data_IF_702661523748
#
_entry.id   IF_702661523748
#
_cell.length_a   1.000
_cell.length_b   1.000
_cell.length_c   1.000
_cell.angle_alpha   90.00
_cell.angle_beta   90.00
_cell.angle_gamma   90.00
#
_symmetry.space_group_name_H-M   'P 1'
#
loop_
_entity.id
_entity.type
_entity.pdbx_description
1 polymer ?
#
# COMPACT_ATOMS: atom_id res chain seq x y z
N UNK A 1 -18.32 -5.47 -7.71
CA UNK A 1 -16.81 -4.84 -6.24
C UNK A 1 -15.65 -5.71 -5.81
N UNK A 2 -14.73 -4.17 -6.14
CA UNK A 2 -13.54 -4.75 -6.45
C UNK A 2 -12.69 -5.90 -5.24
N UNK A 3 -11.95 -6.16 -5.60
CA UNK A 3 -10.92 -7.30 -4.56
C UNK A 3 -10.28 -7.04 -3.78
N UNK A 4 -9.58 -5.93 -4.26
CA UNK A 4 -8.62 -5.02 -3.23
C UNK A 4 -8.62 -3.64 -3.85
N UNK A 5 -9.07 -2.86 -2.99
CA UNK A 5 -8.49 -1.36 -2.70
C UNK A 5 -7.24 -0.76 -2.59
N UNK A 6 -6.24 0.12 -3.42
CA UNK A 6 -4.72 0.15 -3.53
C UNK A 6 -5.11 1.83 -2.93
N UNK A 7 -4.61 1.99 -1.63
CA UNK A 7 -4.31 3.23 -1.29
C UNK A 7 -3.38 3.90 -1.71
N UNK A 8 -3.13 4.93 -1.92
CA UNK A 8 -1.98 5.86 -2.50
C UNK A 8 -1.87 7.29 -2.11
N UNK A 9 -1.40 7.84 -0.84
CA UNK A 9 -1.07 8.95 -0.47
C UNK A 9 -0.61 9.81 -1.29
N UNK A 10 -0.70 10.66 -1.54
CA UNK A 10 0.15 11.45 -2.54
C UNK A 10 0.52 12.86 -1.77
N UNK A 11 1.86 13.38 -1.60
CA UNK A 11 2.15 14.97 -1.68
C UNK A 11 3.48 15.15 -1.91
N UNK A 12 3.29 16.13 -2.94
CA UNK A 12 4.94 16.44 -3.71
C UNK A 12 5.65 15.45 -4.16
N UNK A 13 5.14 14.26 -4.94
CA UNK A 13 6.19 13.23 -5.43
C UNK A 13 6.30 13.50 -7.01
N UNK A 14 5.93 14.13 -7.60
CA UNK A 14 6.24 13.76 -9.08
C UNK A 14 7.05 13.27 -9.68
N UNK A 15 8.35 13.24 -8.79
CA UNK A 15 10.00 12.22 -9.58
C UNK A 15 9.48 10.64 -9.67
N UNK A 16 8.68 10.35 -8.63
CA UNK A 16 8.58 9.17 -8.44
C UNK A 16 7.24 8.37 -8.86
N UNK A 17 6.24 9.01 -9.40
CA UNK A 17 4.77 8.60 -9.10
C UNK A 17 4.43 7.97 -10.24
N UNK A 18 4.78 8.27 -11.40
CA UNK A 18 5.08 7.35 -12.85
C UNK A 18 4.96 6.14 -12.73
N UNK A 19 6.27 5.83 -12.31
CA UNK A 19 6.77 4.66 -11.71
C UNK A 19 5.60 3.71 -11.07
N UNK A 20 5.48 4.36 -9.49
CA UNK A 20 4.95 3.98 -8.95
C UNK A 20 3.39 3.28 -9.67
N UNK A 21 2.33 4.40 -10.27
CA UNK A 21 0.91 4.39 -11.07
C UNK A 21 1.34 3.73 -11.70
N UNK A 22 1.99 3.14 -12.97
CA UNK A 22 2.51 2.20 -14.14
C UNK A 22 2.67 1.32 -13.42
N UNK A 23 3.45 0.82 -12.53
CA UNK A 23 3.38 -0.56 -11.83
C UNK A 23 1.75 -1.33 -11.25
N UNK A 24 1.18 -0.43 -10.58
CA UNK A 24 -0.07 -0.44 -10.15
C UNK A 24 -1.20 -1.25 -11.42
N UNK A 25 -1.22 -0.14 -11.93
CA UNK A 25 -1.98 -0.28 -13.42
C UNK A 25 -1.89 -1.51 -14.38
N UNK A 26 -0.86 -1.94 -14.16
CA UNK A 26 -0.20 -2.93 -14.52
C UNK A 26 -0.75 -4.22 -14.20
N UNK A 27 -1.26 -4.38 -12.75
CA UNK A 27 -1.27 -5.51 -11.70
C UNK A 27 -2.15 -6.38 -12.64
N UNK A 28 -1.95 -7.71 -12.92
CA UNK A 28 -2.82 -8.90 -13.37
C UNK A 28 -4.19 -9.32 -12.72
N UNK A 29 -4.47 -9.09 -11.81
CA UNK A 29 -5.52 -8.88 -10.55
C UNK A 29 -6.39 -7.48 -11.00
N UNK A 30 -7.36 -7.70 -11.98
CA UNK A 30 -8.25 -6.57 -12.66
C UNK A 30 -9.33 -6.32 -11.96
N UNK A 31 -10.03 -6.52 -10.76
CA UNK A 31 -11.17 -6.45 -10.02
C UNK A 31 -10.53 -5.66 -8.73
N UNK A 32 -9.66 -5.05 -9.20
CA UNK A 32 -8.66 -3.90 -8.60
C UNK A 32 -9.48 -2.25 -8.14
N UNK A 33 -9.51 -1.85 -7.06
CA UNK A 33 -9.65 0.10 -7.31
C UNK A 33 -8.57 0.59 -6.83
N UNK A 34 -7.86 1.69 -7.41
CA UNK A 34 -6.50 2.72 -7.07
C UNK A 34 -6.87 4.14 -7.02
N UNK A 35 -6.96 4.02 -5.00
CA UNK A 35 -7.68 5.30 -4.63
C UNK A 35 -6.42 5.98 -4.48
N UNK A 36 -5.78 7.30 -5.36
CA UNK A 36 -4.88 8.46 -4.93
C UNK A 36 -5.69 9.39 -4.20
N UNK A 37 -5.11 9.80 -3.19
CA UNK A 37 -5.11 10.83 -1.99
C UNK A 37 -3.86 11.57 -2.34
N UNK A 38 -4.47 12.61 -3.05
CA UNK A 38 -3.63 14.01 -2.89
C UNK A 38 -4.24 14.96 -2.03
N UNK A 39 -3.09 14.83 -0.69
CA UNK A 39 -2.97 15.48 0.21
C UNK A 39 -2.36 16.91 0.11
N UNK A 40 -2.56 17.70 -0.79
CA UNK A 40 -2.64 19.04 -1.23
C UNK A 40 -1.08 19.44 -2.12
N UNK A 41 -0.83 18.56 -2.99
CA UNK A 41 0.28 18.87 -3.43
C UNK A 41 0.61 20.31 -4.47
N UNK A 42 1.87 20.52 -4.26
CA UNK A 42 1.55 21.92 -4.94
C UNK A 42 2.70 21.83 -6.24
N UNK A 43 3.16 20.32 -6.50
CA UNK A 43 3.89 20.28 -7.89
C UNK A 43 3.09 19.57 -8.42
N UNK A 44 3.74 18.93 -9.92
CA UNK A 44 2.71 17.97 -11.00
C UNK A 44 2.06 16.79 -10.54
N UNK A 45 2.20 16.83 -9.12
CA UNK A 45 1.88 15.17 -8.55
C UNK A 45 0.14 14.97 -9.02
N UNK A 46 -0.79 15.93 -8.81
CA UNK A 46 -2.16 15.52 -9.06
C UNK A 46 -2.30 15.75 -10.81
N UNK A 47 -1.49 16.37 -11.51
CA UNK A 47 -1.73 16.70 -13.17
C UNK A 47 -1.54 14.90 -13.53
N UNK A 48 -0.18 13.96 -12.79
CA UNK A 48 -0.26 12.71 -13.57
C UNK A 48 -1.15 11.65 -13.36
N UNK A 49 -1.97 12.15 -11.36
CA UNK A 49 -2.94 10.97 -11.05
C UNK A 49 -4.13 11.31 -12.29
N UNK A 50 -4.45 12.89 -12.43
CA UNK A 50 -5.41 12.87 -13.97
C UNK A 50 -5.80 11.78 -15.16
N UNK A 51 -4.10 12.00 -15.33
CA UNK A 51 -3.72 11.34 -16.87
C UNK A 51 -3.74 10.02 -16.60
N UNK A 52 -3.66 9.68 -15.31
CA UNK A 52 -4.13 8.16 -15.68
C UNK A 52 -5.46 7.80 -15.18
N UNK A 53 -5.95 8.72 -14.64
CA UNK A 53 -7.49 8.29 -14.33
C UNK A 53 -8.33 8.76 -15.72
N UNK A 54 -7.92 9.66 -16.79
CA UNK A 54 -8.70 9.47 -17.82
C UNK A 54 -8.48 7.91 -19.11
N UNK A 55 -7.15 7.62 -18.56
CA UNK A 55 -7.05 6.30 -19.16
C UNK A 55 -7.99 4.81 -18.60
N UNK A 56 -8.18 4.89 -17.19
CA UNK A 56 -8.21 3.62 -16.84
C UNK A 56 -9.31 4.30 -15.42
N UNK A 57 -10.70 3.70 -15.96
CA UNK A 57 -11.91 3.90 -14.93
C UNK A 57 -11.55 3.43 -12.86
N UNK A 58 -10.47 2.67 -12.98
CA UNK A 58 -10.08 1.95 -11.58
C UNK A 58 -9.62 3.09 -11.07
N UNK A 59 -8.77 3.92 -11.12
CA UNK A 59 -8.42 5.48 -11.26
C UNK A 59 -9.86 5.93 -10.26
N UNK A 60 -9.51 6.19 -8.87
CA UNK A 60 -10.50 6.95 -7.43
C UNK A 60 -9.50 8.36 -7.38
N UNK A 61 -9.99 9.57 -7.79
CA UNK A 61 -9.48 10.53 -7.45
C UNK A 61 -10.13 10.92 -6.40
N UNK A 62 -9.09 11.72 -4.99
CA UNK A 62 -9.37 12.77 -3.70
C UNK A 62 -8.59 13.23 -3.87
N UNK A 63 -8.60 14.56 -4.26
CA UNK A 63 -7.92 15.90 -3.81
C UNK A 63 -8.57 16.69 -2.37
N UNK A 64 -7.38 17.36 -1.81
CA UNK A 64 -7.77 17.63 -0.60
C UNK A 64 -6.90 18.50 -0.32
N UNK A 65 -6.93 19.64 0.82
CA UNK A 65 -6.30 20.46 1.35
C UNK A 65 -5.26 19.22 2.30
N UNK A 66 -4.03 19.85 2.37
CA UNK A 66 -3.14 19.16 3.68
C UNK A 66 -3.52 18.77 4.35
N UNK A 67 -3.20 17.68 4.75
CA UNK A 67 -3.51 17.23 6.51
C UNK A 67 -2.77 16.30 7.32
N UNK A 68 -1.67 15.96 6.42
CA UNK A 68 -0.86 14.93 6.79
C UNK A 68 -1.44 13.67 6.32
N UNK A 69 -0.39 12.89 6.22
CA UNK A 69 0.02 11.05 5.82
C UNK A 69 -1.09 10.29 6.39
N UNK A 70 -1.39 10.20 7.46
CA UNK A 70 -2.10 9.99 8.54
C UNK A 70 -4.22 10.41 8.15
N UNK A 71 -4.11 11.31 7.98
CA UNK A 71 -5.36 11.77 7.32
C UNK A 71 -5.62 10.92 6.19
N UNK A 72 -4.82 11.75 5.19
CA UNK A 72 -4.93 11.09 3.31
C UNK A 72 -5.52 9.74 3.31
N UNK A 73 -4.38 8.79 4.36
CA UNK A 73 -5.06 7.28 4.86
C UNK A 73 -5.80 7.08 5.49
N UNK A 74 -6.47 7.42 6.16
CA UNK A 74 -7.98 7.52 6.79
C UNK A 74 -8.72 8.04 5.77
N UNK A 75 -9.00 9.08 4.68
CA UNK A 75 -9.45 9.17 3.67
C UNK A 75 -9.58 8.28 2.34
N UNK A 76 -8.29 7.79 2.54
CA UNK A 76 -8.70 6.71 1.37
C UNK A 76 -9.30 5.38 1.61
N UNK A 77 -8.97 4.64 3.05
CA UNK A 77 -9.85 3.36 3.96
C UNK A 77 -11.67 4.36 3.82
N UNK A 78 -11.87 5.09 3.90
CA UNK A 78 -13.37 5.66 3.67
C UNK A 78 -13.66 5.40 2.98
N UNK A 79 -13.01 5.86 1.41
CA UNK A 79 -13.51 5.82 0.32
C UNK A 79 -13.31 4.03 -0.19
N UNK A 80 -12.62 3.25 0.72
CA UNK A 80 -12.10 2.25 0.11
C UNK A 80 -13.65 1.09 0.03
N UNK A 81 -13.24 0.19 -1.09
CA UNK A 81 -14.78 -0.63 -1.62
C UNK A 81 -14.43 -2.06 -1.36
N UNK A 82 -13.32 -2.57 -1.73
CA UNK A 82 -12.47 -3.86 -2.02
C UNK A 82 -13.15 -4.42 -0.50
N UNK A 83 -12.34 -6.12 -1.28
CA UNK A 83 -12.46 -6.43 0.39
C UNK A 83 -11.22 -6.53 1.06
N UNK A 84 -10.56 -6.85 0.40
CA UNK A 84 -9.01 -5.92 1.04
C UNK A 84 -8.43 -4.69 1.12
N UNK A 85 -7.56 -4.17 1.77
CA UNK A 85 -7.09 -2.86 1.64
C UNK A 85 -5.44 -3.02 1.21
N UNK A 86 -4.78 -2.45 0.12
CA UNK A 86 -3.63 -2.60 -0.14
C UNK A 86 -2.76 -1.30 -0.16
N UNK A 87 -1.74 -0.64 0.27
CA UNK A 87 -1.24 0.08 0.45
C UNK A 87 0.00 0.58 -0.16
N UNK A 88 0.36 1.45 -1.49
CA UNK A 88 1.45 1.61 -1.81
C UNK A 88 1.64 3.01 -1.95
N UNK A 89 3.00 3.06 -1.16
CA UNK A 89 3.56 4.66 -0.83
C UNK A 89 4.08 4.60 -2.43
N UNK A 90 3.92 6.19 -2.49
CA UNK A 90 3.90 6.88 -3.97
C UNK A 90 5.41 6.84 -4.63
N UNK A 91 6.34 6.85 -3.66
CA UNK A 91 7.95 6.42 -4.26
C UNK A 91 8.13 5.26 -4.35
N UNK A 92 7.58 3.77 -4.11
CA UNK A 92 7.33 2.58 -4.30
C UNK A 92 7.02 1.83 -5.95
N UNK A 93 7.37 1.03 -5.96
CA UNK A 93 6.99 0.07 -6.59
C UNK A 93 6.38 -1.37 -7.15
N UNK A 94 5.49 -2.09 -7.20
CA UNK A 94 4.82 -3.14 -6.92
C UNK A 94 5.13 -4.49 -8.07
N UNK A 95 5.61 -5.63 -7.91
CA UNK A 95 5.25 -6.94 -8.75
C UNK A 95 3.79 -6.86 -9.53
N UNK A 96 4.04 -7.31 -10.75
CA UNK A 96 2.92 -7.40 -11.61
C UNK A 96 1.58 -8.26 -10.68
N UNK A 97 2.17 -9.39 -10.04
CA UNK A 97 1.09 -10.61 -9.50
C UNK A 97 1.21 -10.07 -7.94
N UNK A 98 1.29 -9.19 -7.82
CA UNK A 98 1.68 -8.87 -6.03
C UNK A 98 0.21 -8.97 -5.84
N UNK A 99 -0.29 -8.27 -6.36
CA UNK A 99 -2.17 -8.10 -5.78
C UNK A 99 -2.62 -9.30 -6.29
N UNK A 100 -2.72 -10.15 -7.12
CA UNK A 100 -3.26 -11.41 -7.40
C UNK A 100 -2.94 -12.82 -6.21
N UNK A 101 -1.81 -12.69 -5.98
CA UNK A 101 -1.06 -13.78 -5.30
C UNK A 101 -1.49 -13.66 -3.84
N UNK A 102 -1.95 -12.02 -3.00
CA UNK A 102 -1.70 -11.93 -1.58
C UNK A 102 -3.44 -11.80 -1.89
N UNK A 103 -4.16 -11.59 -2.62
CA UNK A 103 -5.41 -11.61 -2.96
C UNK A 103 -6.03 -13.45 -2.65
N UNK A 104 -5.48 -13.98 -3.78
CA UNK A 104 -5.45 -16.09 -3.82
C UNK A 104 -5.37 -16.22 -2.41
N UNK A 105 -4.23 -16.06 -1.58
CA UNK A 105 -3.65 -16.66 -0.35
C UNK A 105 -5.15 -15.96 0.90
N UNK A 106 -5.12 -14.98 0.72
CA UNK A 106 -6.22 -14.22 1.77
C UNK A 106 -7.37 -14.77 1.69
N UNK A 107 -7.89 -14.92 0.19
CA UNK A 107 -9.02 -15.68 -0.03
C UNK A 107 -9.29 -17.32 0.12
N UNK A 108 -8.26 -17.87 -0.56
CA UNK A 108 -8.12 -19.36 0.28
C UNK A 108 -8.36 -19.90 1.73
N UNK A 109 -8.20 -18.88 2.78
CA UNK A 109 -7.50 -19.27 3.97
C UNK A 109 -8.59 -18.42 4.64
N UNK A 110 -9.54 -17.54 4.46
CA UNK A 110 -10.19 -16.44 5.03
C UNK A 110 -9.31 -15.79 6.14
N UNK A 111 -8.22 -14.83 5.60
CA UNK A 111 -7.14 -14.35 6.56
C UNK A 111 -7.52 -13.06 6.69
N UNK A 112 -7.21 -12.19 7.81
CA UNK A 112 -6.98 -10.94 8.54
C UNK A 112 -5.91 -10.07 7.72
N UNK A 113 -5.13 -10.86 7.30
CA UNK A 113 -3.82 -10.07 6.99
C UNK A 113 -2.61 -11.10 5.75
N UNK A 114 -2.39 -10.83 4.79
CA UNK A 114 -1.24 -11.14 4.54
C UNK A 114 0.04 -10.59 4.41
N UNK A 115 1.17 -10.63 4.35
CA UNK A 115 2.45 -9.76 4.32
C UNK A 115 3.00 -10.86 3.54
N UNK A 116 4.07 -9.89 2.38
CA UNK A 116 5.22 -10.43 2.04
C UNK A 116 6.53 -9.77 2.22
N UNK A 117 7.18 -10.37 1.96
CA UNK A 117 8.74 -9.93 1.85
C UNK A 117 8.87 -8.66 1.20
N UNK A 118 10.04 -8.09 0.98
CA UNK A 118 10.20 -6.70 0.09
C UNK A 118 12.01 -6.75 -0.35
N UNK A 119 11.56 -5.37 -1.23
CA UNK A 119 13.48 -4.94 -1.53
C UNK A 119 13.17 -3.12 -1.10
N UNK A 120 14.53 -3.36 -0.74
CA UNK A 120 14.98 -2.01 -0.49
C UNK A 120 15.97 -1.79 -1.64
N UNK A 121 15.38 -0.53 -2.48
CA UNK A 121 16.65 0.06 -3.38
C UNK A 121 17.09 1.41 -3.07
N UNK A 122 18.39 1.62 -3.52
CA UNK A 122 18.78 2.73 -3.78
C UNK A 122 19.24 2.73 -4.95
N UNK A 123 19.02 4.62 -5.78
CA UNK A 123 19.57 4.27 -7.03
C UNK A 123 21.03 5.22 -7.25
N UNK A 124 21.93 4.80 -7.73
CA UNK A 124 22.96 5.42 -7.67
C UNK A 124 23.35 6.73 -8.42
N UNK A 125 23.25 8.10 -7.81
CA UNK A 125 23.00 9.34 -8.74
C UNK A 125 24.19 9.57 -9.94
N UNK A 126 24.67 8.94 -9.84
CA UNK A 126 25.54 9.24 -10.71
C UNK A 126 26.34 8.46 -12.17
N UNK A 127 25.63 7.31 -11.78
CA UNK A 127 25.87 6.20 -12.66
C UNK A 127 24.06 5.25 -13.11
N UNK A 128 23.07 5.94 -12.16
CA UNK A 128 21.48 5.52 -12.44
C UNK A 128 21.78 3.91 -11.83
N UNK A 129 22.41 3.18 -11.57
CA UNK A 129 22.75 1.92 -11.00
C UNK A 129 21.53 1.52 -9.70
N UNK A 130 20.99 0.60 -9.35
CA UNK A 130 19.98 0.36 -8.73
C UNK A 130 20.87 -0.53 -7.76
N UNK A 131 20.79 -0.13 -6.55
CA UNK A 131 20.98 -0.95 -5.46
C UNK A 131 19.90 -2.03 -4.65
N UNK A 132 19.64 -3.03 -4.97
CA UNK A 132 18.74 -3.96 -4.45
C UNK A 132 18.71 -4.80 -3.19
N UNK A 133 18.82 -4.29 -2.17
CA UNK A 133 18.44 -5.24 -0.56
C UNK A 133 17.37 -5.97 -0.59
N UNK A 134 17.22 -7.37 -0.33
CA UNK A 134 16.24 -8.11 -0.55
C UNK A 134 15.89 -8.38 1.20
N UNK A 135 14.73 -7.58 1.86
CA UNK A 135 14.37 -7.80 2.85
C UNK A 135 13.43 -9.04 3.40
N UNK A 136 13.67 -10.05 4.54
CA UNK A 136 12.75 -10.89 5.00
C UNK A 136 12.56 -10.20 6.46
N UNK A 137 10.82 -10.48 6.06
CA UNK A 137 9.94 -10.46 7.09
C UNK A 137 9.93 -11.21 8.16
N UNK A 138 10.74 -12.34 7.79
CA UNK A 138 10.88 -13.51 9.21
C UNK A 138 12.18 -13.68 8.80
N UNK A 139 13.53 -13.35 9.36
CA UNK A 139 14.96 -13.90 9.48
C UNK A 139 14.73 -14.98 9.40
N UNK A 140 14.23 -16.00 10.24
CA UNK A 140 14.05 -17.73 10.86
C UNK A 140 13.76 -18.75 9.86
N UNK A 141 12.93 -17.78 8.97
CA UNK A 141 11.87 -18.50 8.09
C UNK A 141 11.17 -19.54 8.24
N UNK A 142 10.62 -19.78 9.66
CA UNK A 142 10.05 -20.28 10.42
C UNK A 142 8.37 -20.12 9.88
N UNK A 143 8.28 -19.03 9.36
CA UNK A 143 6.52 -18.60 9.08
C UNK A 143 6.10 -18.70 8.17
N UNK A 144 7.50 -18.52 6.74
CA UNK A 144 7.31 -18.55 5.49
C UNK A 144 5.48 -19.68 5.46
N UNK A 145 4.89 -19.47 4.72
CA UNK A 145 3.50 -19.90 4.08
C UNK A 145 2.57 -20.95 5.40
N UNK A 146 2.95 -20.07 6.10
CA UNK A 146 2.19 -20.87 7.31
C UNK A 146 0.89 -19.54 7.80
N UNK A 147 -0.56 -20.35 8.36
CA UNK A 147 -1.26 -19.71 9.36
C UNK A 147 -0.70 -19.88 10.35
N UNK A 148 -1.05 -18.49 11.17
CA UNK A 148 -1.12 -18.23 12.51
C UNK A 148 -1.64 -17.51 13.10
N UNK A 149 -1.90 -17.24 14.20
CA UNK A 149 -2.91 -16.31 15.15
C UNK A 149 -1.70 -15.36 15.96
N UNK A 150 -1.56 -14.57 15.64
CA UNK A 150 -0.23 -13.26 16.73
C UNK A 150 -0.55 -13.53 17.76
N UNK A 151 -1.87 -13.67 18.43
CA UNK A 151 -2.02 -13.81 19.67
C UNK A 151 -1.62 -14.99 20.89
N UNK A 152 -1.32 -16.03 19.72
CA UNK A 152 -1.06 -17.24 20.11
C UNK A 152 0.48 -17.09 19.64
N UNK A 153 1.38 -16.65 19.14
CA UNK A 153 2.69 -16.93 18.75
C UNK A 153 3.27 -15.49 18.95
N UNK A 154 3.21 -14.97 19.80
CA UNK A 154 3.69 -13.20 20.39
C UNK A 154 5.49 -12.87 19.57
N UNK A 155 5.84 -13.97 19.15
CA UNK A 155 7.08 -13.99 18.71
C UNK A 155 7.19 -13.10 17.10
N UNK A 156 6.15 -13.37 16.42
CA UNK A 156 5.77 -12.78 14.95
C UNK A 156 5.41 -11.33 15.61
N UNK A 157 5.52 -10.68 16.41
CA UNK A 157 4.99 -9.29 16.67
C UNK A 157 6.23 -8.49 16.19
N UNK A 158 7.93 -9.20 16.51
CA UNK A 158 8.67 -8.83 16.20
C UNK A 158 8.95 -8.77 14.52
N UNK A 159 8.13 -9.19 13.65
CA UNK A 159 8.46 -8.78 11.97
C UNK A 159 8.15 -7.23 12.21
N UNK A 160 8.81 -6.92 10.90
CA UNK A 160 9.15 -5.79 10.36
C UNK A 160 7.58 -5.19 10.18
N UNK A 161 7.38 -3.78 10.73
CA UNK A 161 5.86 -3.49 11.01
C UNK A 161 5.73 -2.31 9.26
N UNK A 162 5.68 -2.95 8.87
CA UNK A 162 5.59 -1.99 7.36
C UNK A 162 3.89 -2.33 6.75
N UNK A 163 3.12 -1.38 6.31
CA UNK A 163 1.54 -1.54 6.36
C UNK A 163 2.15 -1.65 4.74
N UNK A 164 2.98 -1.41 3.79
CA UNK A 164 2.71 -1.56 2.55
C UNK A 164 3.51 -2.68 1.94
N UNK A 165 3.89 -3.98 2.23
CA UNK A 165 4.53 -5.18 1.86
C UNK A 165 3.34 -6.31 1.79
N UNK A 166 1.77 -6.14 2.11
CA UNK A 166 0.40 -6.67 2.12
C UNK A 166 -0.39 -6.64 1.87
N UNK A 167 -1.30 -7.10 2.43
CA UNK A 167 -3.10 -6.69 2.10
C UNK A 167 -3.78 -7.00 3.60
N UNK A 168 -5.07 -6.05 3.90
CA UNK A 168 -6.05 -6.42 5.13
C UNK A 168 -7.12 -6.58 4.77
N UNK A 169 -7.57 -7.14 5.41
CA UNK A 169 -9.00 -7.33 5.16
C UNK A 169 -9.85 -6.40 5.66
N UNK A 170 -10.51 -5.22 4.57
CA UNK A 170 -11.72 -4.42 5.01
C UNK A 170 -12.61 -4.18 6.55
N UNK A 171 -13.20 -5.34 6.20
CA UNK A 171 -13.98 -5.97 7.30
C UNK A 171 -13.48 -5.75 8.70
N UNK A 172 -12.10 -6.79 8.85
CA UNK A 172 -11.35 -6.45 10.08
C UNK A 172 -11.23 -5.33 10.33
N UNK A 173 -10.46 -4.73 9.54
CA UNK A 173 -10.24 -3.13 9.78
C UNK A 173 -10.98 -2.16 10.41
N UNK A 174 -12.18 -2.37 9.89
CA UNK A 174 -13.51 -1.76 10.35
C UNK A 174 -13.62 -1.62 11.44
N UNK A 175 -13.79 -3.28 11.99
CA UNK A 175 -14.70 -3.71 13.11
C UNK A 175 -13.91 -3.89 14.33
N UNK A 176 -12.50 -3.29 14.21
CA UNK A 176 -11.43 -2.99 15.26
C UNK A 176 -11.21 -1.59 15.21
N UNK A 177 -11.67 -0.47 14.21
CA UNK A 177 -11.84 0.93 14.11
C UNK A 177 -10.11 0.99 13.96
N UNK A 178 -9.40 0.31 13.46
CA UNK A 178 -8.03 0.33 12.84
C UNK A 178 -7.75 1.71 12.21
N UNK A 179 -7.34 2.42 12.44
CA UNK A 179 -6.73 3.88 11.83
C UNK A 179 -5.84 4.56 12.01
N UNK A 180 -5.38 5.25 11.11
CA UNK A 180 -4.04 6.01 10.95
C UNK A 180 -4.09 7.21 12.09
N UNK A 181 -2.84 7.36 12.86
CA UNK A 181 -2.69 8.57 13.61
C UNK A 181 -3.21 9.64 12.85
N UNK A 182 -3.96 11.10 12.97
CA UNK A 182 -3.71 11.78 12.20
C UNK A 182 -3.14 12.88 12.78
N UNK A 183 -1.49 13.10 13.07
CA UNK A 183 -0.50 14.13 13.50
C UNK A 183 -0.18 14.91 12.06
N UNK A 184 0.18 15.88 12.33
CA UNK A 184 0.89 16.96 11.45
C UNK A 184 2.23 15.90 10.82
N UNK A 185 2.30 15.88 9.15
CA UNK A 185 3.24 15.35 8.69
C UNK A 185 3.40 13.76 8.58
N UNK A 186 4.75 13.25 8.55
CA UNK A 186 4.63 11.70 8.19
C UNK A 186 5.40 11.21 9.19
N UNK A 187 5.27 11.32 10.60
CA UNK A 187 5.86 10.86 11.90
C UNK A 187 5.14 9.95 12.35
N UNK A 188 5.65 8.59 12.45
CA UNK A 188 5.26 7.55 13.58
C UNK A 188 3.46 7.44 13.38
N UNK A 189 3.12 7.34 11.99
CA UNK A 189 1.72 7.20 12.02
C UNK A 189 1.39 5.73 11.97
N UNK A 190 2.06 5.06 11.54
CA UNK A 190 2.19 3.50 11.54
C UNK A 190 2.13 2.52 12.70
N UNK A 191 3.12 3.39 13.61
CA UNK A 191 3.00 2.39 14.80
C UNK A 191 2.41 3.28 15.92
N UNK A 192 0.95 3.50 15.88
CA UNK A 192 0.12 3.86 16.71
C UNK A 192 -1.16 2.35 17.24
#
# INVERSE_FOLDING_TARGET
MAKVSIIIPTYNVEMFLDECLESIQRQTLQDIEIICVNDGSTDHSLEIIKKYAENDPRFVIIDKENGGYGKAMNVGLDKATGEYIGIVEPDDYVPLAMYEDLYKIAKENDLDMVKADFYRFTRNPENGNMNLVYNHLDLTGKWYGKLFDPSEEPETLRFIMNTWSGIYKREFLEQHHIRHNETPGASFQDNG
#
